data_IF_917596179536
#
_entry.id   IF_917596179536
#
_cell.length_a   1.000
_cell.length_b   1.000
_cell.length_c   1.000
_cell.angle_alpha   90.00
_cell.angle_beta   90.00
_cell.angle_gamma   90.00
#
_symmetry.space_group_name_H-M   'P 1'
#
loop_
_entity.id
_entity.type
_entity.pdbx_description
1 polymer ?
#
# COMPACT_ATOMS: atom_id res chain seq x y z
N UNK A 1 14.14 -5.27 -14.66
CA UNK A 1 14.22 -5.79 -13.34
C UNK A 1 12.95 -7.19 -13.71
N UNK A 2 13.14 -8.32 -13.44
CA UNK A 2 12.83 -9.55 -13.62
C UNK A 2 11.09 -9.22 -12.68
N UNK A 3 10.08 -9.71 -13.29
CA UNK A 3 8.84 -9.93 -12.69
C UNK A 3 8.98 -10.18 -11.22
N UNK A 4 9.70 -11.54 -11.23
CA UNK A 4 9.72 -12.31 -9.53
C UNK A 4 10.30 -11.36 -8.73
N UNK A 5 11.72 -10.54 -9.31
CA UNK A 5 12.21 -9.58 -8.36
C UNK A 5 10.93 -8.45 -8.41
N UNK A 6 10.65 -8.02 -8.92
CA UNK A 6 9.60 -6.46 -8.62
C UNK A 6 8.61 -7.09 -7.29
N UNK A 7 8.07 -8.52 -7.73
CA UNK A 7 7.21 -9.08 -6.57
C UNK A 7 7.31 -9.21 -5.42
N UNK A 8 9.07 -9.17 -5.34
CA UNK A 8 9.80 -9.93 -4.05
C UNK A 8 10.05 -8.43 -3.48
N UNK A 9 10.25 -7.44 -4.34
CA UNK A 9 10.56 -5.99 -3.67
C UNK A 9 9.25 -5.69 -2.91
N UNK A 10 7.79 -6.20 -3.34
CA UNK A 10 6.80 -4.90 -3.27
C UNK A 10 6.29 -5.94 -1.91
N UNK A 11 5.76 -7.23 -1.90
CA UNK A 11 6.11 -8.24 -0.48
C UNK A 11 6.96 -7.79 0.47
N UNK A 12 8.18 -7.51 -0.10
CA UNK A 12 9.01 -7.05 1.09
C UNK A 12 8.26 -5.70 1.75
N UNK A 13 7.91 -4.92 1.09
CA UNK A 13 7.50 -3.44 1.13
C UNK A 13 6.45 -3.69 2.01
N UNK A 14 4.98 -4.67 1.48
CA UNK A 14 3.94 -5.19 2.25
C UNK A 14 4.19 -5.34 3.88
N UNK A 15 5.51 -6.49 4.08
CA UNK A 15 5.86 -6.79 5.32
C UNK A 15 6.04 -5.77 6.15
N UNK A 16 7.07 -4.21 5.37
CA UNK A 16 7.62 -3.56 6.69
C UNK A 16 6.51 -2.55 7.01
N UNK A 17 5.21 -2.38 5.94
CA UNK A 17 4.03 -1.93 6.20
C UNK A 17 3.48 -2.44 7.48
N UNK A 18 3.36 -3.61 7.53
CA UNK A 18 2.63 -4.60 8.31
C UNK A 18 3.11 -4.18 9.82
N UNK A 19 4.19 -4.05 9.85
CA UNK A 19 5.05 -3.80 10.73
C UNK A 19 5.30 -2.45 11.36
N UNK A 20 4.89 -1.77 10.48
CA UNK A 20 4.52 -0.13 10.89
C UNK A 20 3.03 -0.07 11.71
N UNK A 21 2.07 -0.82 10.39
CA UNK A 21 0.94 -0.26 10.93
C UNK A 21 0.48 -1.33 12.55
N UNK A 22 0.89 -2.27 12.75
CA UNK A 22 1.12 -2.64 13.89
C UNK A 22 1.28 -2.11 14.92
N UNK A 23 2.74 -1.07 15.21
CA UNK A 23 3.16 -0.24 16.17
C UNK A 23 2.26 0.83 16.31
N UNK A 24 1.08 1.78 15.04
CA UNK A 24 0.57 2.72 15.33
C UNK A 24 -0.76 2.20 15.47
N UNK A 25 -1.36 1.13 15.72
CA UNK A 25 -2.58 0.56 15.66
C UNK A 25 -2.04 0.53 17.63
N UNK A 26 -0.85 0.09 18.16
CA UNK A 26 -0.84 0.09 19.28
C UNK A 26 -0.92 1.18 20.25
N UNK A 27 0.06 2.35 19.53
CA UNK A 27 0.13 3.68 20.38
C UNK A 27 -1.35 4.17 19.95
N UNK A 28 -2.25 4.15 18.61
CA UNK A 28 -3.29 4.66 19.02
C UNK A 28 -4.09 4.34 19.46
N UNK A 29 -4.54 2.67 19.63
CA UNK A 29 -5.61 2.34 20.08
C UNK A 29 -5.34 2.53 21.49
N UNK A 30 -3.94 2.81 22.15
CA UNK A 30 -3.92 3.29 23.45
C UNK A 30 -4.46 4.46 23.83
N UNK A 31 -4.66 5.70 23.11
CA UNK A 31 -4.56 6.80 23.14
C UNK A 31 -6.31 6.99 22.95
N UNK A 32 -6.93 6.02 21.85
CA UNK A 32 -8.25 6.00 21.95
C UNK A 32 -8.91 5.78 22.93
N UNK A 33 -8.19 4.95 23.66
CA UNK A 33 -9.14 4.07 25.19
C UNK A 33 -8.72 4.66 26.16
N UNK A 34 -8.54 6.18 26.14
CA UNK A 34 -7.87 7.06 27.37
C UNK A 34 -6.70 6.80 27.85
N UNK A 35 -5.73 5.66 27.21
CA UNK A 35 -4.29 6.16 27.70
C UNK A 35 -3.51 6.78 27.02
N UNK A 36 -2.70 6.98 27.25
CA UNK A 36 -1.42 7.81 26.24
C UNK A 36 -0.09 6.99 25.68
N UNK A 37 0.22 7.64 24.52
CA UNK A 37 1.50 7.61 24.18
C UNK A 37 2.67 8.66 23.99
N UNK A 38 4.06 8.03 23.88
CA UNK A 38 5.11 8.99 24.02
C UNK A 38 4.46 10.29 23.37
N UNK A 39 5.47 11.64 23.49
CA UNK A 39 4.83 12.46 23.02
C UNK A 39 5.27 12.55 21.72
N UNK A 40 4.32 12.78 20.35
CA UNK A 40 4.60 12.53 19.22
C UNK A 40 5.08 11.94 18.15
N UNK A 41 4.69 10.70 19.29
CA UNK A 41 5.28 9.28 18.26
C UNK A 41 4.09 9.06 17.39
N UNK A 42 2.75 9.33 17.70
CA UNK A 42 1.77 8.87 16.51
C UNK A 42 2.28 9.99 15.36
N UNK A 43 2.46 11.19 15.24
CA UNK A 43 2.86 11.79 14.35
C UNK A 43 4.05 11.46 13.51
N UNK A 44 5.05 10.79 14.39
CA UNK A 44 5.92 10.44 14.05
C UNK A 44 5.90 9.43 12.94
N UNK A 45 5.18 8.28 13.62
CA UNK A 45 5.02 6.83 12.70
C UNK A 45 4.21 6.99 12.07
N UNK A 46 3.01 8.07 11.65
CA UNK A 46 2.01 8.26 10.41
C UNK A 46 2.83 9.35 9.56
N UNK A 47 3.41 10.04 9.77
CA UNK A 47 4.49 10.63 8.66
C UNK A 47 5.29 9.71 7.91
N UNK A 48 5.86 9.01 8.73
CA UNK A 48 6.72 7.94 8.28
C UNK A 48 6.31 7.38 7.57
N UNK A 49 5.11 6.44 8.11
CA UNK A 49 4.07 5.76 7.29
C UNK A 49 3.51 6.14 6.00
N UNK A 50 3.17 7.33 5.95
CA UNK A 50 2.52 7.83 4.52
C UNK A 50 3.87 8.36 3.52
N UNK A 51 4.80 8.95 4.07
CA UNK A 51 6.12 8.67 3.11
C UNK A 51 6.37 7.51 2.56
N UNK A 52 6.12 6.02 3.26
CA UNK A 52 6.57 4.78 2.47
C UNK A 52 5.89 4.47 1.65
N UNK A 53 4.50 5.07 2.26
CA UNK A 53 3.15 4.44 1.17
C UNK A 53 3.26 4.89 -0.07
N UNK A 54 4.25 6.12 0.28
CA UNK A 54 4.48 7.28 -1.47
C UNK A 54 5.53 6.54 -2.50
N UNK A 55 6.55 6.07 -1.53
CA UNK A 55 7.78 5.22 -2.46
C UNK A 55 7.57 4.81 -2.83
N UNK A 56 6.56 3.11 -2.14
CA UNK A 56 5.87 2.21 -2.59
C UNK A 56 5.21 2.34 -3.82
N UNK A 57 4.23 3.09 -4.01
CA UNK A 57 3.67 3.44 -4.95
C UNK A 57 3.90 3.43 -6.19
N UNK A 58 4.92 4.79 -6.23
CA UNK A 58 5.81 5.18 -6.85
C UNK A 58 6.66 4.18 -7.73
N UNK A 59 7.26 3.02 -6.75
CA UNK A 59 7.95 1.88 -6.78
C UNK A 59 7.05 1.14 -8.27
N UNK A 60 6.03 0.95 -7.49
CA UNK A 60 4.77 -0.09 -8.26
C UNK A 60 5.02 0.68 -9.71
N UNK A 61 3.95 1.78 -9.61
CA UNK A 61 3.99 2.46 -11.15
C UNK A 61 5.16 2.18 -12.04
N UNK A 62 6.07 2.45 -11.87
CA UNK A 62 7.40 2.64 -12.13
C UNK A 62 7.57 1.13 -12.58
N UNK A 63 7.19 0.04 -12.11
CA UNK A 63 7.60 -1.41 -11.85
C UNK A 63 6.82 -2.22 -12.10
N UNK A 64 5.98 -2.87 -11.39
CA UNK A 64 4.95 -3.65 -11.09
C UNK A 64 3.64 -3.33 -12.32
N UNK A 65 3.22 -2.26 -12.63
CA UNK A 65 2.34 -1.60 -13.39
C UNK A 65 2.85 -2.13 -14.87
N UNK A 66 3.76 -1.90 -15.61
CA UNK A 66 4.49 -2.53 -16.77
C UNK A 66 4.44 -3.93 -16.95
N UNK A 67 4.75 -4.60 -15.83
CA UNK A 67 4.53 -5.65 -15.95
C UNK A 67 3.00 -6.14 -16.12
N UNK A 68 2.49 -5.75 -15.56
CA UNK A 68 0.76 -6.28 -15.11
C UNK A 68 0.17 -6.01 -16.85
N UNK A 69 0.82 -5.02 -17.62
CA UNK A 69 -0.23 -4.62 -18.73
C UNK A 69 0.80 -5.66 -19.95
N UNK A 70 1.79 -6.22 -19.65
CA UNK A 70 2.29 -7.14 -19.96
C UNK A 70 1.92 -8.15 -19.82
N UNK A 71 1.33 -8.37 -18.80
CA UNK A 71 0.75 -10.16 -18.60
C UNK A 71 0.39 -10.93 -19.59
N UNK A 72 -1.04 -10.66 -20.03
CA UNK A 72 -2.08 -11.17 -20.60
C UNK A 72 -2.72 -10.51 -21.35
N UNK A 73 -3.58 -10.72 -22.04
CA UNK A 73 -4.66 -10.06 -23.07
C UNK A 73 -5.51 -9.12 -22.27
N UNK A 74 -5.65 -8.94 -20.63
CA UNK A 74 -6.48 -8.16 -19.93
C UNK A 74 -5.26 -7.20 -19.64
N UNK A 75 -4.31 -6.62 -19.78
CA UNK A 75 -3.02 -6.48 -19.17
C UNK A 75 -3.64 -4.71 -18.98
N UNK A 76 -4.00 -3.76 -20.15
CA UNK A 76 -4.22 -2.37 -20.44
C UNK A 76 -5.61 -2.81 -19.22
N UNK A 77 -6.37 -3.38 -19.19
CA UNK A 77 -7.78 -3.22 -17.67
C UNK A 77 -7.10 -3.50 -16.42
N UNK A 78 -6.17 -3.83 -16.37
CA UNK A 78 -5.73 -4.11 -15.01
C UNK A 78 -4.99 -2.73 -14.73
N UNK A 79 -4.19 -2.24 -15.93
CA UNK A 79 -3.13 -0.71 -16.14
C UNK A 79 -4.15 -0.09 -15.30
N UNK A 80 -5.13 -0.07 -16.50
CA UNK A 80 -6.26 1.18 -16.06
C UNK A 80 -6.78 1.31 -14.59
N UNK A 81 -7.20 0.09 -13.96
CA UNK A 81 -7.74 -0.49 -12.66
C UNK A 81 -7.01 0.21 -11.69
N UNK A 82 -5.85 -0.31 -11.37
CA UNK A 82 -4.45 -0.13 -10.92
C UNK A 82 -4.09 1.50 -10.61
N UNK A 83 -4.15 1.90 -11.63
CA UNK A 83 -3.73 3.83 -11.96
C UNK A 83 -4.81 4.22 -11.07
N UNK A 84 -6.44 3.90 -11.32
CA UNK A 84 -7.05 4.33 -10.43
C UNK A 84 -7.38 4.13 -9.16
N UNK A 85 -7.20 3.30 -8.45
CA UNK A 85 -6.91 2.82 -7.09
C UNK A 85 -5.73 3.40 -6.88
N UNK A 86 -4.37 3.94 -7.41
CA UNK A 86 -3.81 4.36 -6.47
C UNK A 86 -3.65 6.54 -6.44
N UNK A 87 -4.63 6.79 -7.81
CA UNK A 87 -5.04 8.04 -7.47
C UNK A 87 -5.98 8.05 -6.07
N UNK A 88 -7.13 7.32 -6.21
CA UNK A 88 -7.65 7.54 -4.79
C UNK A 88 -6.87 7.41 -3.34
N UNK A 89 -6.05 6.58 -3.80
CA UNK A 89 -5.12 6.27 -2.84
C UNK A 89 -3.93 7.70 -2.41
N UNK A 90 -3.44 8.37 -3.20
CA UNK A 90 -2.69 9.46 -3.26
C UNK A 90 -3.61 10.95 -2.46
N UNK A 91 -4.83 10.59 -2.88
CA UNK A 91 -5.82 11.84 -3.01
C UNK A 91 -6.13 11.48 -0.87
N UNK A 92 -6.05 10.19 -0.83
CA UNK A 92 -6.50 9.80 0.83
C UNK A 92 -5.28 9.68 1.53
N UNK A 93 -3.95 9.65 1.11
CA UNK A 93 -2.77 9.69 1.89
C UNK A 93 -2.36 11.43 1.93
N UNK A 94 -2.33 12.10 0.88
CA UNK A 94 -2.34 13.97 0.78
C UNK A 94 -3.25 14.47 2.15
N UNK A 95 -4.86 13.84 2.01
CA UNK A 95 -5.85 14.38 2.98
C UNK A 95 -5.25 13.86 4.61
N UNK A 96 -4.35 12.88 4.83
CA UNK A 96 -3.86 12.05 6.22
C UNK A 96 -2.99 12.76 6.59
N UNK A 97 -2.24 13.03 5.61
CA UNK A 97 -0.83 13.98 5.92
C UNK A 97 -1.49 15.50 6.15
N UNK A 98 -2.17 16.39 5.22
CA UNK A 98 -2.76 17.12 6.09
C UNK A 98 -3.69 17.38 7.31
N UNK A 99 -4.17 16.39 7.96
CA UNK A 99 -4.46 16.32 9.37
C UNK A 99 -3.23 15.97 10.37
N UNK A 100 -2.34 15.15 9.92
CA UNK A 100 -1.78 14.79 10.78
C UNK A 100 -0.10 15.61 11.25
N UNK A 101 -0.22 16.76 10.19
CA UNK A 101 0.66 18.13 9.82
C UNK A 101 0.05 19.10 10.84
N UNK A 102 -1.12 19.13 10.68
CA UNK A 102 -1.94 20.14 11.55
C UNK A 102 -1.50 20.40 13.36
N UNK A 103 -0.85 20.87 13.36
CA UNK A 103 -0.08 21.32 15.53
C UNK A 103 -1.96 21.31 16.41
N UNK A 104 -2.61 22.01 16.17
CA UNK A 104 -3.82 22.11 16.51
C UNK A 104 -4.61 21.17 16.97
N UNK A 105 -4.83 19.85 16.03
CA UNK A 105 -5.56 18.77 15.71
C UNK A 105 -5.65 17.79 17.59
N UNK A 106 -6.42 17.64 18.04
CA UNK A 106 -6.19 16.56 19.08
C UNK A 106 -6.02 15.36 18.82
N UNK A 107 -4.97 15.15 20.04
CA UNK A 107 -4.08 13.73 19.96
C UNK A 107 -4.88 12.73 19.60
N UNK A 108 -6.32 12.90 20.32
CA UNK A 108 -7.19 11.36 19.88
C UNK A 108 -7.89 11.21 18.63
N UNK A 109 -7.92 12.66 18.37
CA UNK A 109 -8.28 12.83 16.16
C UNK A 109 -7.36 11.69 15.05
N UNK A 110 -5.89 12.02 15.98
CA UNK A 110 -4.82 11.81 14.85
C UNK A 110 -5.28 10.12 15.16
N UNK A 111 -5.28 10.19 16.22
CA UNK A 111 -5.08 8.36 16.70
C UNK A 111 -6.01 7.80 15.92
N UNK A 112 -7.84 8.43 16.06
CA UNK A 112 -8.62 7.55 15.37
C UNK A 112 -8.47 7.34 14.30
N UNK A 113 -7.90 8.29 13.54
CA UNK A 113 -7.48 8.50 11.98
C UNK A 113 -6.54 7.19 11.28
N UNK A 114 -5.27 7.53 12.55
CA UNK A 114 -4.38 6.16 11.83
C UNK A 114 -4.91 5.35 12.10
N UNK A 115 -6.03 4.45 12.81
CA UNK A 115 -6.84 3.40 13.35
C UNK A 115 -7.13 3.01 12.11
N UNK A 116 -8.27 4.12 11.16
CA UNK A 116 -8.88 3.97 10.07
C UNK A 116 -7.96 3.95 9.28
N UNK A 117 -6.80 4.55 9.09
CA UNK A 117 -6.50 4.31 8.14
C UNK A 117 -5.35 2.92 7.88
N UNK A 118 -5.03 2.10 8.62
CA UNK A 118 -4.56 1.24 9.06
C UNK A 118 -5.38 0.04 8.49
N UNK A 119 -6.60 -0.07 9.03
CA UNK A 119 -7.69 -0.80 8.34
C UNK A 119 -7.60 -0.69 7.35
N UNK A 120 -7.61 0.38 6.41
CA UNK A 120 -8.06 0.60 4.58
C UNK A 120 -6.41 -0.30 3.84
N UNK A 121 -5.38 0.50 4.27
CA UNK A 121 -4.07 -0.23 4.09
C UNK A 121 -3.72 -1.57 4.25
N UNK A 122 -3.97 -2.12 5.63
CA UNK A 122 -4.11 -3.81 5.57
C UNK A 122 -5.03 -4.72 4.68
N UNK A 123 -6.24 -4.13 4.67
CA UNK A 123 -7.52 -4.93 3.47
C UNK A 123 -6.84 -4.24 2.35
N UNK A 124 -6.19 -3.17 1.81
CA UNK A 124 -5.71 -2.88 0.46
C UNK A 124 -4.46 -3.93 0.18
N UNK A 125 -3.55 -3.82 0.89
CA UNK A 125 -1.97 -5.37 0.59
C UNK A 125 -2.95 -6.08 0.60
N UNK A 126 -4.01 -6.90 1.08
CA UNK A 126 -4.22 -8.41 1.32
C UNK A 126 -5.03 -8.41 -0.42
N UNK A 127 -6.41 -7.00 -0.91
CA UNK A 127 -6.80 -7.18 -2.14
C UNK A 127 -5.74 -7.50 -3.39
N UNK A 128 -4.55 -6.49 -3.22
CA UNK A 128 -3.79 -6.70 -4.32
C UNK A 128 -2.60 -7.57 -4.49
N UNK A 129 -2.16 -8.14 -3.05
CA UNK A 129 -1.86 -9.74 -3.11
C UNK A 129 -2.66 -10.50 -3.47
N UNK A 130 -3.47 -10.52 -3.77
CA UNK A 130 -4.49 -11.77 -4.36
C UNK A 130 -4.88 -11.18 -5.89
N UNK A 131 -4.50 -10.16 -6.01
CA UNK A 131 -5.59 -9.76 -7.27
C UNK A 131 -4.38 -9.48 -8.70
N UNK A 132 -2.90 -9.38 -8.04
CA UNK A 132 -2.17 -8.39 -9.46
C UNK A 132 -0.43 -9.77 -8.57
N UNK A 133 -0.20 -9.64 -7.49
CA UNK A 133 0.57 -10.17 -6.71
C UNK A 133 0.84 -12.03 -6.33
N UNK A 134 -0.22 -12.63 -7.10
CA UNK A 134 -0.21 -14.29 -7.26
C UNK A 134 0.90 -14.43 -8.44
N UNK A 135 1.70 -15.39 -8.18
CA UNK A 135 3.00 -15.90 -9.24
C UNK A 135 2.72 -16.45 -10.62
N UNK A 136 1.27 -16.60 -10.52
CA UNK A 136 0.91 -17.21 -12.05
C UNK A 136 0.54 -16.06 -12.79
N UNK A 137 0.56 -14.77 -12.23
CA UNK A 137 0.17 -13.56 -12.83
C UNK A 137 1.43 -12.88 -13.26
N UNK A 138 2.42 -12.67 -12.46
CA UNK A 138 3.88 -11.92 -12.09
C UNK A 138 4.73 -12.98 -12.31
N UNK A 139 5.19 -13.67 -13.38
CA UNK A 139 6.37 -14.73 -13.47
C UNK A 139 6.83 -14.59 -14.71
N UNK A 140 8.43 -15.12 -14.66
CA UNK A 140 9.40 -14.79 -15.13
C UNK A 140 9.30 -15.17 -16.75
N UNK A 141 8.43 -16.01 -16.82
CA UNK A 141 7.99 -16.85 -18.12
C UNK A 141 6.83 -16.33 -18.85
N UNK A 142 7.07 -15.77 -20.17
CA UNK A 142 5.86 -15.44 -20.84
C UNK A 142 4.80 -16.73 -20.97
N UNK A 143 3.95 -16.08 -21.24
CA UNK A 143 2.21 -16.66 -21.81
C UNK A 143 2.54 -17.53 -22.72
N UNK A 144 3.52 -18.64 -23.28
CA UNK A 144 3.21 -18.88 -24.52
C UNK A 144 2.01 -19.58 -24.33
N UNK A 145 0.74 -19.07 -25.16
CA UNK A 145 -0.40 -19.79 -25.70
C UNK A 145 -0.44 -20.48 -26.82
N UNK A 146 0.08 -22.07 -26.40
CA UNK A 146 0.13 -22.85 -27.80
C UNK A 146 -1.05 -22.70 -28.68
N UNK A 147 -1.62 -22.26 -29.79
CA UNK A 147 -2.03 -21.93 -30.43
C UNK A 147 -2.11 -22.90 -31.35
N UNK A 148 -1.90 -24.36 -31.16
CA UNK A 148 -1.96 -25.22 -32.57
C UNK A 148 -2.00 -26.81 -31.77
N UNK A 149 -3.37 -26.82 -31.63
CA UNK A 149 -3.22 -28.08 -31.52
C UNK A 149 -4.36 -28.77 -32.93
N UNK A 150 -3.79 -28.98 -33.71
CA UNK A 150 -4.40 -29.63 -35.06
C UNK A 150 -5.17 -30.51 -35.28
#
# INVERSE_FOLDING_TARGET
>A
MRPSEVRRHVLSDHAHLRERLTRIVRYAGAVVRGGSAPAGVLRMEGEALLEFMEQHMSYEDQHLVPILREADAWGDVREERFAAEHREQRELLAYALAQLVEPSRPERVVAQMLLDLAELLEKDMHEEEAAFLDPRIVRDDPITIDLFAG
#
